data_IF_260456516595
#
_entry.id   IF_260456516595
#
_cell.length_a   1.000
_cell.length_b   1.000
_cell.length_c   1.000
_cell.angle_alpha   90.00
_cell.angle_beta   90.00
_cell.angle_gamma   90.00
#
_symmetry.space_group_name_H-M   'P 1'
#
loop_
_entity.id
_entity.type
_entity.pdbx_description
1 polymer ?
#
# COMPACT_ATOMS: atom_id res chain seq x y z
N UNK A 1 -10.53 -21.36 -0.03
CA UNK A 1 -9.89 -20.46 0.53
C UNK A 1 -11.45 -18.99 0.83
N UNK A 2 -11.65 -19.25 2.23
CA UNK A 2 -12.08 -17.76 2.44
C UNK A 2 -11.98 -16.17 1.92
N UNK A 3 -12.37 -15.96 1.18
CA UNK A 3 -12.31 -14.41 0.53
C UNK A 3 -12.22 -13.30 1.67
N UNK A 4 -10.98 -13.07 2.02
CA UNK A 4 -9.95 -11.93 2.96
C UNK A 4 -10.56 -10.23 2.38
N UNK A 5 -10.87 -10.38 1.19
CA UNK A 5 -11.23 -9.15 0.43
C UNK A 5 -12.67 -9.38 0.46
N UNK A 6 -13.36 -8.83 2.08
CA UNK A 6 -14.80 -8.79 1.51
C UNK A 6 -15.05 -7.36 2.63
N UNK A 7 -16.41 -6.69 2.39
CA UNK A 7 -16.18 -5.81 3.27
C UNK A 7 -16.28 -3.98 2.58
N UNK A 8 -16.32 -3.05 3.55
CA UNK A 8 -15.54 -1.79 2.46
C UNK A 8 -14.00 -1.91 2.97
N UNK A 9 -13.53 -1.45 2.16
CA UNK A 9 -11.91 -1.24 2.69
C UNK A 9 -10.96 0.09 1.83
N UNK A 10 -11.32 1.39 3.08
CA UNK A 10 -11.60 2.82 2.90
C UNK A 10 -10.08 2.91 2.14
N UNK A 11 -9.56 4.04 1.11
CA UNK A 11 -8.48 4.50 1.51
C UNK A 11 -7.87 5.51 2.15
N UNK A 12 -6.52 5.55 2.79
CA UNK A 12 -6.17 6.59 3.92
C UNK A 12 -5.57 7.62 3.17
N UNK A 13 -5.97 8.66 3.78
CA UNK A 13 -4.82 9.52 3.54
C UNK A 13 -4.01 9.54 4.12
N UNK A 14 -2.70 10.15 3.96
CA UNK A 14 -1.61 10.16 5.14
C UNK A 14 -1.67 11.81 5.51
N UNK A 15 -2.08 11.84 6.97
CA UNK A 15 -1.93 12.99 7.80
C UNK A 15 -0.42 13.52 7.84
N UNK A 16 -0.42 15.19 7.85
CA UNK A 16 1.12 15.65 8.12
C UNK A 16 0.76 16.59 8.95
N UNK A 17 2.19 16.66 9.42
CA UNK A 17 2.47 17.55 10.87
C UNK A 17 2.37 18.59 10.11
N UNK A 18 2.48 20.05 10.59
CA UNK A 18 3.01 21.75 10.49
C UNK A 18 4.08 21.69 9.50
N UNK A 19 4.99 21.30 9.75
CA UNK A 19 6.49 20.87 8.89
C UNK A 19 5.99 20.17 7.95
N UNK A 20 4.98 19.66 7.31
CA UNK A 20 4.52 18.99 6.17
C UNK A 20 4.99 17.18 6.63
N UNK A 21 5.83 16.70 7.28
CA UNK A 21 6.34 15.49 7.69
C UNK A 21 4.82 14.69 7.97
N UNK A 22 4.90 13.33 7.52
CA UNK A 22 3.96 12.60 8.03
C UNK A 22 3.10 12.51 9.37
N UNK A 23 2.48 12.37 9.63
CA UNK A 23 2.54 12.02 11.10
C UNK A 23 1.54 10.83 11.40
N UNK A 24 2.64 9.86 11.73
CA UNK A 24 2.21 8.25 11.36
C UNK A 24 0.99 7.95 12.95
N UNK A 25 1.76 8.34 14.05
CA UNK A 25 0.31 8.51 15.01
C UNK A 25 -0.78 8.42 14.88
N UNK A 26 -1.30 10.04 14.68
CA UNK A 26 -2.66 9.68 13.80
C UNK A 26 -3.11 8.85 12.47
N UNK A 27 -2.26 8.91 11.78
CA UNK A 27 -2.54 7.47 10.68
C UNK A 27 -3.05 6.59 11.53
N UNK A 28 -2.16 6.37 12.44
CA UNK A 28 -3.00 4.40 13.26
C UNK A 28 -4.21 4.63 13.40
N UNK A 29 -4.31 6.16 14.76
CA UNK A 29 -5.46 6.39 14.86
C UNK A 29 -6.76 6.40 14.09
N UNK A 30 -6.57 6.72 12.71
CA UNK A 30 -7.57 6.88 11.91
C UNK A 30 -7.59 5.73 11.47
N UNK A 31 -7.00 4.36 11.35
CA UNK A 31 -6.87 3.08 10.83
C UNK A 31 -7.85 2.59 11.47
N UNK A 32 -7.17 2.35 13.20
CA UNK A 32 -8.29 2.33 13.94
C UNK A 32 -9.73 2.53 14.23
N UNK A 33 -9.88 4.14 14.33
CA UNK A 33 -11.34 4.47 14.45
C UNK A 33 -12.34 3.93 12.99
N UNK A 34 -11.24 3.54 12.04
CA UNK A 34 -12.42 2.96 10.54
C UNK A 34 -12.60 1.39 10.74
N UNK A 35 -11.71 0.38 11.42
CA UNK A 35 -11.73 -0.56 11.65
C UNK A 35 -12.97 -0.89 12.85
N UNK A 36 -12.94 -0.12 13.93
CA UNK A 36 -14.06 0.18 14.90
C UNK A 36 -15.28 0.81 14.05
N UNK A 37 -15.10 0.84 13.38
CA UNK A 37 -16.66 1.37 12.81
C UNK A 37 -16.71 0.45 11.83
N UNK A 38 -16.27 -1.02 11.46
CA UNK A 38 -16.53 -1.70 10.61
C UNK A 38 -16.16 -1.83 9.77
N UNK A 39 -15.18 -1.10 9.01
CA UNK A 39 -14.16 -1.42 8.08
C UNK A 39 -13.44 -2.91 8.25
N UNK A 40 -13.26 -3.45 7.09
CA UNK A 40 -12.47 -4.73 7.19
C UNK A 40 -11.49 -4.80 7.15
N UNK A 41 -10.81 -3.93 6.52
CA UNK A 41 -9.26 -3.66 6.22
C UNK A 41 -9.23 -1.81 5.89
N UNK A 42 -7.80 -1.18 5.65
CA UNK A 42 -7.68 -0.23 5.20
C UNK A 42 -6.84 -0.50 3.66
N UNK A 43 -6.77 0.54 2.63
CA UNK A 43 -5.86 0.90 1.63
C UNK A 43 -4.20 1.89 2.15
N UNK A 44 -3.12 1.71 2.40
CA UNK A 44 -2.37 2.53 2.04
C UNK A 44 -1.10 2.48 1.22
N UNK A 45 -1.21 4.15 1.39
CA UNK A 45 -0.12 4.09 -0.02
C UNK A 45 -0.58 4.06 -1.32
N UNK A 46 -1.94 4.05 -1.64
CA UNK A 46 -2.44 4.68 -2.71
C UNK A 46 -2.91 6.15 -2.85
N UNK A 47 -3.68 6.36 -4.00
CA UNK A 47 -3.36 7.70 -4.46
C UNK A 47 -3.63 8.91 -3.40
N UNK A 48 -4.85 8.34 -2.54
CA UNK A 48 -5.51 8.91 -1.38
C UNK A 48 -4.39 9.38 -0.13
N UNK A 49 -3.10 8.47 -0.30
CA UNK A 49 -2.48 8.64 0.53
C UNK A 49 -0.65 9.24 0.57
N UNK A 50 -1.22 10.33 -0.70
CA UNK A 50 0.04 10.74 -1.53
C UNK A 50 1.26 9.99 -1.60
N UNK A 51 1.24 8.65 -2.10
CA UNK A 51 2.41 7.29 -2.34
C UNK A 51 3.62 9.10 -3.00
N UNK A 52 3.44 9.38 -4.30
CA UNK A 52 4.42 9.85 -5.22
C UNK A 52 5.08 11.00 -4.11
N UNK A 53 4.55 11.54 -3.36
CA UNK A 53 5.29 12.61 -2.28
C UNK A 53 5.69 11.99 -1.12
N UNK A 54 5.53 10.56 -0.85
CA UNK A 54 6.26 9.97 0.47
C UNK A 54 7.59 9.92 -0.24
N UNK A 55 8.76 9.50 0.81
CA UNK A 55 9.52 8.89 0.39
C UNK A 55 9.88 7.04 0.45
N UNK A 56 10.53 6.28 0.06
CA UNK A 56 10.22 5.23 -0.07
C UNK A 56 10.33 4.53 1.65
N UNK A 57 11.07 5.13 2.50
CA UNK A 57 11.51 4.92 3.90
C UNK A 57 10.15 5.28 5.03
N UNK A 58 9.41 6.78 4.04
CA UNK A 58 8.50 6.78 4.58
C UNK A 58 7.23 6.15 4.60
N UNK A 59 7.02 6.02 3.28
CA UNK A 59 5.84 4.79 2.92
C UNK A 59 6.26 3.03 3.67
N UNK A 60 6.62 3.05 3.60
CA UNK A 60 7.28 1.59 4.72
C UNK A 60 7.31 1.76 5.89
N UNK A 61 7.54 2.59 6.88
CA UNK A 61 7.44 2.89 7.83
C UNK A 61 5.89 3.29 8.61
N UNK A 62 5.39 4.30 7.61
CA UNK A 62 3.62 4.11 7.83
C UNK A 62 2.82 2.51 7.50
N UNK A 63 3.23 2.06 6.84
CA UNK A 63 3.21 0.38 6.46
C UNK A 63 3.15 -0.24 7.88
N UNK A 64 4.39 -0.13 8.35
CA UNK A 64 4.78 -1.35 9.34
C UNK A 64 4.54 -0.66 10.80
N UNK A 65 3.97 0.93 11.00
CA UNK A 65 3.02 1.20 12.22
C UNK A 65 1.66 0.77 11.89
N UNK A 66 0.53 0.45 10.52
CA UNK A 66 -0.41 -0.10 10.71
C UNK A 66 -0.16 -1.37 10.88
N UNK A 67 0.31 -2.13 10.41
CA UNK A 67 0.40 -3.95 10.57
C UNK A 67 0.71 -3.76 12.16
N UNK A 68 1.68 -3.30 12.76
CA UNK A 68 2.22 -3.29 13.98
C UNK A 68 1.07 -3.38 14.95
N UNK A 69 0.20 -2.35 14.80
CA UNK A 69 -1.17 -1.88 15.51
C UNK A 69 -2.03 -2.66 15.49
N UNK A 70 -1.62 -4.15 14.62
CA UNK A 70 -2.70 -4.70 14.05
C UNK A 70 -4.39 -4.49 13.17
N UNK A 71 -3.89 -3.11 12.33
CA UNK A 71 -4.86 -2.98 11.36
C UNK A 71 -4.13 -3.88 9.96
N UNK A 72 -5.57 -4.22 9.70
CA UNK A 72 -5.35 -5.08 8.37
C UNK A 72 -5.44 -4.27 7.39
N UNK A 73 -4.26 -3.98 6.46
CA UNK A 73 -4.03 -3.27 5.78
C UNK A 73 -3.37 -3.25 4.55
N UNK A 74 -4.29 -3.40 3.35
CA UNK A 74 -3.46 -3.39 2.06
C UNK A 74 -2.71 -2.60 1.42
N UNK A 75 -1.81 -2.87 1.32
CA UNK A 75 -0.32 -2.12 0.51
C UNK A 75 -0.23 -1.34 -1.25
N UNK A 76 -0.47 -0.03 -1.19
CA UNK A 76 -0.06 0.16 -2.89
C UNK A 76 1.14 0.11 -2.98
N UNK A 77 1.28 -0.52 -4.14
CA UNK A 77 3.04 -0.86 -4.51
C UNK A 77 3.10 0.53 -5.80
N UNK A 78 2.46 0.88 -6.07
CA UNK A 78 2.82 2.48 -7.03
C UNK A 78 4.12 2.78 -7.23
N UNK A 79 4.73 2.71 -8.17
CA UNK A 79 5.74 3.38 -8.32
C UNK A 79 6.47 3.84 -9.91
N UNK A 80 7.28 4.56 -10.32
CA UNK A 80 7.79 4.90 -11.48
C UNK A 80 8.43 3.74 -12.44
N UNK A 81 9.05 2.88 -11.31
CA UNK A 81 9.44 1.58 -11.60
C UNK A 81 8.96 0.09 -11.31
N UNK A 82 9.48 -0.66 -11.94
CA UNK A 82 9.39 -2.31 -11.37
C UNK A 82 10.20 -2.36 -9.89
N UNK A 83 10.86 -2.51 -10.01
CA UNK A 83 12.48 -2.63 -8.46
C UNK A 83 12.14 -1.53 -7.82
N UNK A 84 11.23 -0.50 -7.86
CA UNK A 84 11.19 -0.36 -6.36
C UNK A 84 9.77 -0.59 -5.82
N UNK A 85 8.28 -0.67 -7.01
CA UNK A 85 7.27 -1.44 -6.72
C UNK A 85 7.31 -2.88 -6.32
N UNK A 86 8.26 -3.29 -6.63
CA UNK A 86 8.34 -5.07 -5.88
C UNK A 86 9.47 -4.89 -3.97
N UNK A 87 10.63 -3.80 -4.52
CA UNK A 87 11.07 -3.64 -3.18
C UNK A 87 9.30 -2.83 -2.39
N UNK A 88 8.84 -2.55 -2.29
CA UNK A 88 7.34 -2.18 -1.38
C UNK A 88 6.50 -3.47 -1.35
N UNK A 89 6.28 -4.75 -2.46
CA UNK A 89 5.61 -5.38 -2.02
C UNK A 89 6.54 -6.47 -1.08
N UNK A 90 7.65 -6.57 -1.26
CA UNK A 90 8.21 -7.59 -0.42
C UNK A 90 8.51 -6.91 0.91
N UNK A 91 8.64 -5.64 1.13
CA UNK A 91 8.56 -5.24 2.55
C UNK A 91 6.90 -5.37 3.37
N UNK A 92 5.82 -5.00 2.64
CA UNK A 92 4.48 -5.31 2.80
C UNK A 92 4.15 -6.88 3.60
N UNK A 93 4.89 -7.61 2.49
CA UNK A 93 5.13 -9.22 3.01
C UNK A 93 5.44 -9.67 4.21
N UNK A 94 7.14 -8.87 4.13
CA UNK A 94 7.64 -9.25 5.66
C UNK A 94 7.16 -8.47 6.62
N UNK A 95 6.56 -7.61 6.50
CA UNK A 95 5.72 -6.51 8.23
C UNK A 95 4.32 -7.32 8.19
N UNK A 96 3.85 -8.20 7.12
CA UNK A 96 2.33 -8.78 7.11
C UNK A 96 1.42 -8.45 6.84
N UNK A 97 1.37 -7.66 6.00
CA UNK A 97 0.36 -6.42 5.36
C UNK A 97 -0.92 -7.77 4.79
N UNK A 98 -1.80 -7.52 4.69
CA UNK A 98 -3.13 -8.32 3.99
C UNK A 98 -3.23 -8.37 2.40
N UNK A 99 -2.53 -7.78 1.87
CA UNK A 99 -2.38 -8.11 0.63
C UNK A 99 -1.63 -6.34 0.39
N UNK A 100 -1.60 -6.59 -1.16
CA UNK A 100 -1.25 -6.07 -2.23
C UNK A 100 -2.52 -5.02 -3.54
N UNK A 101 -2.27 -4.00 -3.30
CA UNK A 101 -2.88 -2.82 -4.16
C UNK A 101 -1.86 -2.55 -5.60
N UNK A 102 -2.09 -3.49 -6.58
CA UNK A 102 -0.81 -2.80 -7.75
C UNK A 102 -1.47 -2.34 -8.94
N UNK A 103 -0.90 -1.37 -9.22
CA UNK A 103 -1.07 -0.70 -10.17
C UNK A 103 -0.14 -0.80 -11.64
N UNK A 104 -0.52 -0.37 -13.01
CA UNK A 104 0.39 -0.59 -14.29
C UNK A 104 1.36 0.55 -13.50
N UNK A 105 2.16 0.55 -14.83
CA UNK A 105 3.75 1.12 -14.33
C UNK A 105 2.96 2.94 -14.89
N UNK A 106 3.30 3.59 -14.15
CA UNK A 106 2.58 5.55 -14.03
C UNK A 106 3.20 5.89 -15.23
N UNK A 107 4.41 6.33 -15.63
CA UNK A 107 5.07 6.75 -16.75
C UNK A 107 5.24 5.96 -17.91
N UNK A 108 4.34 5.03 -18.17
CA UNK A 108 4.39 4.65 -19.52
C UNK A 108 4.34 5.59 -20.85
N UNK A 109 5.46 5.71 -21.67
CA UNK A 109 4.92 6.45 -23.04
C UNK A 109 4.90 4.78 -23.81
N UNK A 110 3.43 5.26 -24.14
CA UNK A 110 2.38 3.96 -24.93
C UNK A 110 2.58 2.76 -24.44
N UNK A 111 1.41 2.18 -24.64
CA UNK A 111 1.11 0.83 -23.99
C UNK A 111 2.05 0.13 -24.73
N UNK A 112 3.09 -0.90 -23.97
CA UNK A 112 3.63 -1.80 -24.61
C UNK A 112 2.84 -3.12 -23.49
N UNK A 113 2.59 -4.36 -23.61
CA UNK A 113 1.60 -5.37 -23.02
C UNK A 113 2.53 -6.26 -22.49
N UNK A 114 3.90 -6.37 -23.28
CA UNK A 114 4.92 -7.15 -22.58
C UNK A 114 5.66 -6.20 -21.74
N UNK A 115 6.03 -4.99 -21.63
CA UNK A 115 6.75 -4.60 -20.32
C UNK A 115 5.34 -4.47 -19.43
N UNK A 116 4.08 -4.18 -19.31
CA UNK A 116 2.86 -4.42 -18.70
C UNK A 116 3.52 -5.50 -17.71
N UNK A 117 3.26 -6.54 -18.27
CA UNK A 117 3.15 -8.04 -18.36
C UNK A 117 4.46 -8.23 -17.19
N UNK A 118 5.76 -7.71 -17.75
CA UNK A 118 6.87 -8.32 -17.28
C UNK A 118 6.74 -7.24 -15.56
N UNK A 119 6.16 -6.16 -15.68
CA UNK A 119 5.68 -5.46 -14.28
C UNK A 119 4.87 -5.66 -13.27
N UNK A 120 4.18 -6.50 -13.82
CA UNK A 120 2.90 -7.57 -12.92
C UNK A 120 3.86 -8.67 -11.99
N UNK A 121 4.32 -9.53 -13.32
CA UNK A 121 4.96 -10.63 -13.07
C UNK A 121 6.07 -10.40 -11.52
N UNK A 122 7.13 -8.95 -11.96
CA UNK A 122 7.95 -8.88 -11.31
C UNK A 122 7.13 -8.55 -9.77
N UNK A 123 6.77 -8.13 -9.39
CA UNK A 123 5.89 -8.07 -8.12
C UNK A 123 5.03 -9.10 -7.73
N UNK A 124 3.97 -10.28 -8.58
CA UNK A 124 3.18 -11.08 -8.50
C UNK A 124 4.25 -12.36 -8.01
N UNK A 125 5.41 -12.69 -8.64
CA UNK A 125 6.29 -13.42 -8.19
C UNK A 125 6.82 -13.70 -6.64
N UNK A 126 6.87 -12.65 -5.78
CA UNK A 126 7.38 -12.23 -4.71
C UNK A 126 6.51 -12.05 -3.86
N UNK A 127 4.99 -12.05 -4.02
CA UNK A 127 4.31 -11.84 -2.91
C UNK A 127 3.74 -13.16 -2.84
N UNK A 128 3.22 -13.38 -2.27
CA UNK A 128 2.09 -14.76 -1.89
C UNK A 128 0.30 -14.21 -2.03
N UNK A 129 0.08 -12.87 -1.21
CA UNK A 129 -1.10 -12.20 -1.13
C UNK A 129 -1.38 -11.45 -2.89
N UNK A 130 -2.23 -11.40 -3.39
CA UNK A 130 -2.19 -10.44 -4.43
C UNK A 130 -4.16 -9.90 -3.73
N UNK A 131 -4.29 -8.87 -4.57
CA UNK A 131 -5.82 -8.45 -5.07
C UNK A 131 -5.52 -8.01 -6.37
#
# INVERSE_FOLDING_TARGET
MENIFKGCMPALMTPCNEDLSPNFDLLVQKAEELIKYGMSAVVYCGSMGDWPLLTDEERQEGVSRLVKAGVPTIVGTGSINSKKATGHAVHAQEVGALGLMVIPRVLSRGPSLSAQRAHFASILSLSLIHI
#
